data_IF_790114595199
#
_entry.id   IF_790114595199
#
_cell.length_a   1.000
_cell.length_b   1.000
_cell.length_c   1.000
_cell.angle_alpha   90.00
_cell.angle_beta   90.00
_cell.angle_gamma   90.00
#
_symmetry.space_group_name_H-M   'P 1'
#
loop_
_entity.id
_entity.type
_entity.pdbx_description
1 polymer ?
#
# COMPACT_ATOMS: atom_id res chain seq x y z
N UNK A 1 -25.44 12.24 -2.07
CA UNK A 1 -25.32 10.80 -1.04
C UNK A 1 -23.50 10.07 -1.79
N UNK A 2 -23.18 10.44 -2.97
CA UNK A 2 -22.13 9.82 -3.23
C UNK A 2 -20.89 10.46 -3.37
N UNK A 3 -21.09 11.40 -3.11
CA UNK A 3 -19.78 12.29 -2.99
C UNK A 3 -19.18 11.99 -1.38
N UNK A 4 -20.02 11.82 -0.05
CA UNK A 4 -19.75 11.69 0.98
C UNK A 4 -18.41 10.13 1.18
N UNK A 5 -19.47 9.10 0.13
CA UNK A 5 -19.16 7.71 0.19
C UNK A 5 -17.51 7.94 -0.31
N UNK A 6 -17.28 8.86 -1.75
CA UNK A 6 -16.05 8.59 -2.13
C UNK A 6 -15.01 9.51 -1.34
N UNK A 7 -15.22 10.54 -0.75
CA UNK A 7 -14.60 10.79 0.40
C UNK A 7 -14.18 10.54 1.88
N UNK A 8 -15.22 9.65 2.10
CA UNK A 8 -15.07 8.18 2.88
C UNK A 8 -13.92 7.20 2.70
N UNK A 9 -13.88 6.97 1.51
CA UNK A 9 -13.12 5.82 0.74
C UNK A 9 -11.70 6.11 0.67
N UNK A 10 -11.19 7.57 0.46
CA UNK A 10 -10.09 8.33 0.34
C UNK A 10 -9.70 8.33 1.77
N UNK A 11 -10.23 8.45 2.81
CA UNK A 11 -10.00 8.90 3.99
C UNK A 11 -9.91 7.70 4.96
N UNK A 12 -10.32 6.47 4.11
CA UNK A 12 -10.22 5.06 4.99
C UNK A 12 -8.58 4.21 4.52
N UNK A 13 -7.69 5.32 3.82
CA UNK A 13 -6.39 4.72 3.93
C UNK A 13 -5.30 5.32 5.18
N UNK A 14 -5.75 6.50 5.73
CA UNK A 14 -5.30 7.34 6.50
C UNK A 14 -5.56 6.72 7.82
N UNK A 15 -6.56 5.63 8.37
CA UNK A 15 -7.06 4.97 9.60
C UNK A 15 -5.61 4.18 9.90
N UNK A 16 -5.32 3.57 8.60
CA UNK A 16 -3.71 2.50 9.07
C UNK A 16 -2.72 3.50 9.44
N UNK A 17 -2.56 5.15 9.37
CA UNK A 17 -1.09 5.43 10.07
C UNK A 17 -0.87 5.01 11.30
N UNK A 18 -1.57 5.83 12.45
CA UNK A 18 -1.55 4.86 14.05
C UNK A 18 -1.05 3.60 14.05
N UNK A 19 -1.78 2.51 13.55
CA UNK A 19 -0.85 1.29 13.49
C UNK A 19 0.47 1.23 12.83
N UNK A 20 0.92 1.89 11.94
CA UNK A 20 2.08 2.23 11.44
C UNK A 20 3.12 2.46 12.05
N UNK A 21 2.91 3.71 13.36
CA UNK A 21 3.48 3.92 14.38
C UNK A 21 3.89 2.96 15.10
N UNK A 22 2.68 2.23 15.52
CA UNK A 22 2.99 1.30 16.78
C UNK A 22 3.73 0.06 16.36
N UNK A 23 4.14 -0.11 14.95
CA UNK A 23 4.66 -1.18 14.05
C UNK A 23 6.01 -0.91 13.89
N UNK A 24 6.65 0.27 13.73
CA UNK A 24 7.52 1.11 13.26
C UNK A 24 8.26 1.95 13.96
N UNK A 25 8.53 1.99 14.83
CA UNK A 25 9.50 3.19 15.74
C UNK A 25 10.46 4.69 14.87
N UNK A 26 10.90 3.40 13.91
CA UNK A 26 11.76 4.32 12.80
C UNK A 26 10.76 5.22 11.92
N UNK A 27 9.47 5.72 11.95
CA UNK A 27 8.19 6.81 11.79
C UNK A 27 8.43 7.55 12.42
N UNK A 28 8.52 7.28 13.88
CA UNK A 28 8.63 8.42 14.73
C UNK A 28 10.02 8.99 14.78
N UNK A 29 11.14 8.43 14.06
CA UNK A 29 12.40 9.79 14.02
C UNK A 29 13.30 8.70 15.46
N UNK A 30 12.77 7.70 15.37
CA UNK A 30 13.47 6.71 16.57
C UNK A 30 14.07 6.11 15.78
N UNK A 31 16.35 5.74 16.32
CA UNK A 31 16.61 4.97 15.63
C UNK A 31 17.85 5.26 14.56
N UNK A 32 18.55 4.19 14.08
CA UNK A 32 19.60 4.38 12.99
C UNK A 32 19.17 5.47 11.56
N UNK A 33 19.58 6.29 11.07
CA UNK A 33 19.40 7.00 10.08
C UNK A 33 18.40 6.13 8.71
N UNK A 34 19.34 4.81 8.09
CA UNK A 34 19.23 4.16 7.30
C UNK A 34 17.72 3.57 7.52
N UNK A 35 17.18 2.99 8.61
CA UNK A 35 16.51 2.47 9.53
C UNK A 35 15.09 3.74 9.27
N UNK A 36 15.46 4.55 9.66
CA UNK A 36 13.92 5.68 9.81
C UNK A 36 13.74 5.92 7.55
N UNK A 37 14.52 6.10 7.04
CA UNK A 37 14.54 6.08 5.82
C UNK A 37 13.79 4.55 5.19
N UNK A 38 13.94 3.56 5.58
CA UNK A 38 13.49 2.39 5.35
C UNK A 38 12.05 2.51 5.15
N UNK A 39 11.77 2.60 6.84
CA UNK A 39 10.88 2.43 7.14
C UNK A 39 9.57 3.33 6.45
N UNK A 40 10.25 4.69 6.44
CA UNK A 40 9.40 6.15 5.71
C UNK A 40 9.18 5.40 4.17
N UNK A 41 9.88 5.07 3.68
CA UNK A 41 10.19 4.63 1.80
C UNK A 41 8.74 3.59 2.21
N UNK A 42 9.14 2.07 2.55
CA UNK A 42 7.89 1.22 2.76
C UNK A 42 6.63 1.57 3.09
N UNK A 43 6.85 2.23 3.98
CA UNK A 43 5.14 2.95 4.10
C UNK A 43 4.49 3.97 3.23
N UNK A 44 5.16 4.92 2.59
CA UNK A 44 4.52 5.28 1.87
C UNK A 44 3.87 4.43 0.43
N UNK A 45 5.03 3.34 0.29
CA UNK A 45 4.87 2.25 -0.76
C UNK A 45 3.39 1.73 -0.43
N UNK A 46 3.35 1.27 0.95
CA UNK A 46 1.86 0.47 1.57
C UNK A 46 0.72 1.19 1.74
N UNK A 47 1.07 2.29 2.22
CA UNK A 47 -0.28 3.40 2.01
C UNK A 47 -1.06 3.82 0.57
N UNK A 48 0.02 3.76 -0.09
CA UNK A 48 -0.49 4.04 -1.98
C UNK A 48 -1.23 3.12 -2.21
N UNK A 49 -0.50 1.57 -1.52
CA UNK A 49 -1.34 0.33 -2.18
C UNK A 49 -2.75 0.10 -1.32
N UNK A 50 -2.47 0.63 -0.51
CA UNK A 50 -3.68 0.48 0.25
C UNK A 50 -5.11 1.25 -0.11
N UNK A 51 -4.40 2.36 -0.43
CA UNK A 51 -5.62 3.56 -1.34
C UNK A 51 -5.79 3.35 -2.68
N UNK A 52 -4.80 2.52 -3.39
CA UNK A 52 -5.19 1.45 -4.94
C UNK A 52 -5.94 0.65 -4.37
N UNK A 53 -6.11 -0.17 -3.43
CA UNK A 53 -7.18 -1.41 -3.38
C UNK A 53 -8.54 -0.78 -3.27
N UNK A 54 -8.29 0.37 -1.87
CA UNK A 54 -9.87 0.67 -1.59
C UNK A 54 -10.44 1.52 -2.56
N UNK A 55 -9.80 2.33 -3.40
CA UNK A 55 -10.16 2.95 -4.74
C UNK A 55 -10.88 1.80 -5.76
N UNK A 56 -10.38 0.70 -5.97
CA UNK A 56 -9.85 -0.12 -6.98
C UNK A 56 -9.80 0.26 -8.31
N UNK A 57 -8.78 1.21 -8.23
CA UNK A 57 -7.82 1.45 -9.34
C UNK A 57 -6.61 2.08 -8.84
N UNK A 58 -5.33 1.09 -9.97
CA UNK A 58 -4.14 0.42 -9.84
C UNK A 58 -4.18 0.68 -11.58
N UNK A 59 -3.52 1.75 -12.56
CA UNK A 59 -3.56 2.02 -13.63
C UNK A 59 -4.27 1.58 -14.36
N UNK A 60 -5.63 1.46 -13.61
CA UNK A 60 -6.50 1.05 -14.82
C UNK A 60 -7.69 0.36 -13.39
N UNK A 61 -8.66 -0.35 -14.07
CA UNK A 61 -9.85 -0.77 -13.52
C UNK A 61 -9.64 -2.25 -12.71
N UNK A 62 -9.20 -2.58 -10.99
CA UNK A 62 -9.24 -3.11 -10.35
C UNK A 62 -9.36 -4.62 -9.99
N UNK A 63 -10.07 -5.72 -10.85
CA UNK A 63 -11.16 -6.52 -10.02
C UNK A 63 -10.91 -7.01 -8.24
N UNK A 64 -11.56 -7.64 -7.77
CA UNK A 64 -12.36 -7.88 -6.47
C UNK A 64 -10.74 -8.68 -5.70
N UNK A 65 -10.41 -9.86 -6.93
CA UNK A 65 -9.53 -10.75 -6.63
C UNK A 65 -8.22 -9.62 -6.42
N UNK A 66 -7.70 -9.18 -7.20
CA UNK A 66 -6.46 -7.84 -7.06
C UNK A 66 -6.17 -6.68 -6.35
N UNK A 67 -7.27 -6.35 -5.61
CA UNK A 67 -7.56 -5.31 -4.69
C UNK A 67 -7.28 -6.37 -3.69
N UNK A 68 -7.42 -7.30 -3.09
CA UNK A 68 -7.23 -7.89 -2.14
C UNK A 68 -5.99 -8.56 -2.30
N UNK A 69 -5.00 -8.46 -2.83
CA UNK A 69 -3.86 -8.83 -3.33
C UNK A 69 -3.43 -7.24 -3.07
N UNK A 70 -3.63 -6.18 -3.60
CA UNK A 70 -3.12 -5.36 -3.25
C UNK A 70 -3.18 -4.65 -2.00
N UNK A 71 -4.43 -5.22 -0.92
CA UNK A 71 -4.55 -4.86 0.34
C UNK A 71 -3.99 -5.87 1.52
N UNK A 72 -3.26 -7.26 0.70
CA UNK A 72 -2.36 -8.00 1.66
C UNK A 72 -0.96 -7.41 1.03
N UNK A 73 -0.69 -6.97 0.12
CA UNK A 73 0.90 -6.34 -0.02
C UNK A 73 1.04 -4.60 0.67
N UNK A 74 0.01 -4.04 0.89
CA UNK A 74 0.04 -2.76 1.35
C UNK A 74 0.40 -3.93 3.01
N UNK A 75 -0.62 -4.50 3.48
CA UNK A 75 -0.14 -4.67 4.83
C UNK A 75 0.93 -5.47 5.60
N UNK A 76 1.28 -6.13 4.62
CA UNK A 76 2.91 -6.40 4.27
C UNK A 76 4.07 -5.88 4.67
N UNK A 77 4.10 -4.74 3.61
CA UNK A 77 4.38 -3.53 3.96
C UNK A 77 4.39 -2.48 5.19
N UNK A 78 3.33 -2.34 5.72
CA UNK A 78 2.42 -1.45 6.80
C UNK A 78 3.33 -2.24 8.90
N UNK A 79 3.92 -3.71 8.42
CA UNK A 79 4.15 -4.38 9.21
C UNK A 79 5.70 -4.00 10.12
N UNK A 80 6.30 -3.06 8.71
CA UNK A 80 7.81 -2.87 9.20
C UNK A 80 9.08 -3.95 9.57
N UNK A 81 8.73 -4.93 9.49
CA UNK A 81 9.52 -6.29 9.32
C UNK A 81 10.51 -6.05 8.09
N UNK A 82 11.96 -6.52 8.10
CA UNK A 82 12.54 -6.54 6.73
C UNK A 82 11.81 -7.50 5.77
N UNK A 83 11.74 -8.96 6.27
CA UNK A 83 11.01 -9.80 5.46
C UNK A 83 9.75 -9.37 5.23
N UNK A 84 8.58 -8.75 5.74
CA UNK A 84 7.43 -8.45 5.50
C UNK A 84 7.44 -7.51 4.44
N UNK A 85 8.60 -6.61 4.83
CA UNK A 85 8.39 -5.40 3.72
C UNK A 85 9.31 -5.90 2.07
N UNK A 86 10.06 -7.16 2.08
CA UNK A 86 11.05 -7.66 1.25
C UNK A 86 9.76 -8.28 0.10
N UNK A 87 8.82 -9.33 1.18
CA UNK A 87 7.89 -9.77 0.61
C UNK A 87 6.80 -8.88 -0.26
N UNK A 88 6.24 -7.94 0.85
CA UNK A 88 5.25 -6.94 0.40
C UNK A 88 5.31 -5.90 -1.03
N UNK A 89 6.93 -5.51 -0.76
CA UNK A 89 7.93 -5.14 -2.23
C UNK A 89 7.64 -5.86 -3.47
N UNK A 90 7.76 -7.34 -3.48
CA UNK A 90 8.07 -8.62 -4.41
C UNK A 90 6.93 -8.22 -4.89
N UNK A 91 5.90 -8.28 -3.98
CA UNK A 91 3.97 -8.92 -4.42
C UNK A 91 4.17 -7.68 -4.79
N UNK A 92 4.07 -6.67 -4.59
CA UNK A 92 3.44 -4.89 -5.28
C UNK A 92 4.07 -4.55 -6.55
N UNK A 93 5.57 -5.24 -6.21
CA UNK A 93 5.98 -5.20 -8.32
C UNK A 93 5.75 -6.13 -9.19
N UNK A 94 5.14 -7.60 -8.49
CA UNK A 94 4.28 -8.22 -9.44
C UNK A 94 3.17 -7.62 -10.07
N UNK A 95 2.14 -7.25 -8.72
CA UNK A 95 0.81 -6.26 -8.78
C UNK A 95 0.94 -5.39 -10.35
N UNK A 96 2.20 -4.59 -10.00
CA UNK A 96 2.40 -3.53 -10.53
C UNK A 96 2.50 -4.22 -12.55
N UNK A 97 3.16 -5.02 -12.75
CA UNK A 97 4.02 -5.58 -13.65
C UNK A 97 2.69 -6.53 -14.41
N UNK A 98 1.65 -6.86 -13.75
CA UNK A 98 0.43 -7.82 -14.26
C UNK A 98 -0.28 -6.81 -14.65
N UNK A 99 -0.76 -5.80 -14.14
CA UNK A 99 -2.03 -4.61 -13.97
C UNK A 99 -1.30 -3.67 -15.15
N UNK A 100 -0.13 -3.43 -15.52
CA UNK A 100 0.59 -2.35 -16.65
C UNK A 100 0.10 -3.38 -17.99
N UNK A 101 0.69 -4.63 -17.92
CA UNK A 101 0.64 -5.72 -18.88
C UNK A 101 -0.72 -5.50 -19.08
N UNK A 102 -1.64 -5.85 -18.28
CA UNK A 102 -3.50 -6.04 -18.48
C UNK A 102 -3.64 -5.03 -19.32
N UNK A 103 -3.76 -3.53 -18.49
CA UNK A 103 -3.93 -2.26 -19.23
C UNK A 103 -3.38 -1.98 -20.66
N UNK A 104 -2.22 -2.23 -20.85
CA UNK A 104 -2.03 -2.10 -22.31
C UNK A 104 -2.23 -3.13 -23.32
N UNK A 105 -3.45 -4.39 -22.43
CA UNK A 105 -4.27 -5.42 -23.16
C UNK A 105 -5.80 -4.80 -23.59
N UNK A 106 -5.94 -4.03 -23.44
CA UNK A 106 -7.02 -3.55 -23.07
C UNK A 106 -7.17 -2.01 -24.06
N UNK A 107 -6.25 -1.69 -24.19
CA UNK A 107 -5.85 -0.31 -25.15
C UNK A 107 -6.04 -0.44 -26.36
#
# INVERSE_FOLDING_TARGET
MKTSVESFKIGMAAFVVPFMFFYSPGLLMEGEWLEIARNCATALVGVFLLSAAVQGFFFGKVGVLLRLALLAAALLMISGGLLTDAVGIALGAALYVYQTRLAARTA
#
